data_IF_871872596376
#
_entry.id   IF_871872596376
#
_cell.length_a   1.000
_cell.length_b   1.000
_cell.length_c   1.000
_cell.angle_alpha   90.00
_cell.angle_beta   90.00
_cell.angle_gamma   90.00
#
_symmetry.space_group_name_H-M   'P 1'
#
loop_
_entity.id
_entity.type
_entity.pdbx_description
1 polymer ?
#
# COMPACT_ATOMS: atom_id res chain seq x y z
N UNK A 1 -22.26 4.14 4.58
CA UNK A 1 -21.37 5.36 4.56
C UNK A 1 -20.42 5.30 4.89
N UNK A 2 -19.52 6.55 4.57
CA UNK A 2 -18.22 6.98 5.79
C UNK A 2 -18.87 8.02 6.70
N UNK A 3 -18.29 8.34 7.77
CA UNK A 3 -18.63 9.29 8.81
C UNK A 3 -19.33 10.53 8.13
N UNK A 4 -18.93 11.07 6.87
CA UNK A 4 -19.59 11.99 7.09
C UNK A 4 -20.68 12.10 5.78
N UNK A 5 -21.33 11.12 5.86
CA UNK A 5 -22.55 10.60 5.09
C UNK A 5 -22.41 10.15 3.44
N UNK A 6 -21.03 10.33 3.07
CA UNK A 6 -20.65 10.52 1.61
C UNK A 6 -20.26 8.93 1.72
N UNK A 7 -20.70 8.80 0.23
CA UNK A 7 -20.14 6.89 -0.56
C UNK A 7 -18.89 6.56 0.04
N UNK A 8 -18.61 5.57 0.42
CA UNK A 8 -16.98 5.27 0.88
C UNK A 8 -16.17 5.16 -0.45
N UNK A 9 -17.30 4.50 -1.34
CA UNK A 9 -17.15 3.91 -2.93
C UNK A 9 -17.32 4.21 -3.87
N UNK A 10 -16.89 5.96 -4.51
CA UNK A 10 -17.31 6.47 -5.83
C UNK A 10 -17.54 5.62 -7.02
N UNK A 11 -18.30 6.08 -7.88
CA UNK A 11 -18.83 5.44 -8.81
C UNK A 11 -17.56 4.93 -9.89
N UNK A 12 -16.66 5.88 -10.07
CA UNK A 12 -15.17 5.53 -10.86
C UNK A 12 -14.33 4.32 -10.06
N UNK A 13 -14.37 4.75 -9.08
CA UNK A 13 -13.62 3.74 -8.11
C UNK A 13 -13.91 2.23 -8.15
N UNK A 14 -15.22 2.29 -8.21
CA UNK A 14 -15.91 0.80 -8.09
C UNK A 14 -16.09 0.71 -9.36
N UNK A 15 -16.05 1.20 -10.45
CA UNK A 15 -16.11 0.09 -12.01
C UNK A 15 -14.31 0.31 -11.85
N UNK A 16 -13.25 1.33 -11.68
CA UNK A 16 -11.85 0.42 -12.08
C UNK A 16 -11.61 -0.87 -10.82
N UNK A 17 -12.50 -1.25 -9.67
CA UNK A 17 -12.22 -2.33 -8.55
C UNK A 17 -12.95 -3.82 -9.79
N UNK A 18 -14.05 -3.33 -9.95
CA UNK A 18 -14.56 -4.68 -10.71
C UNK A 18 -13.76 -4.69 -12.60
N UNK A 19 -13.30 -3.55 -12.92
CA UNK A 19 -12.57 -4.20 -13.93
C UNK A 19 -11.39 -4.61 -13.84
N UNK A 20 -10.81 -3.97 -12.46
CA UNK A 20 -9.63 -5.16 -11.49
C UNK A 20 -9.69 -6.42 -11.11
N UNK A 21 -10.77 -6.67 -10.97
CA UNK A 21 -11.41 -7.98 -10.14
C UNK A 21 -11.72 -8.93 -11.58
N UNK A 22 -11.88 -8.28 -12.47
CA UNK A 22 -12.34 -9.58 -13.59
C UNK A 22 -11.08 -9.83 -14.38
N UNK A 23 -10.02 -8.85 -14.33
CA UNK A 23 -8.79 -9.27 -15.02
C UNK A 23 -7.93 -10.13 -14.39
N UNK A 24 -8.19 -9.54 -12.83
CA UNK A 24 -7.25 -10.58 -12.19
C UNK A 24 -8.03 -12.06 -12.35
N UNK A 25 -9.28 -12.35 -12.14
CA UNK A 25 -9.89 -13.56 -12.47
C UNK A 25 -9.31 -14.08 -13.88
N UNK A 26 -9.64 -13.72 -14.90
CA UNK A 26 -8.81 -13.74 -16.34
C UNK A 26 -7.21 -14.56 -16.32
N UNK A 27 -6.52 -13.93 -15.65
CA UNK A 27 -5.24 -14.59 -15.78
C UNK A 27 -5.10 -15.51 -14.67
N UNK A 28 -6.20 -15.48 -13.32
CA UNK A 28 -5.83 -16.82 -12.72
C UNK A 28 -6.35 -17.82 -13.12
N UNK A 29 -7.41 -18.05 -14.14
CA UNK A 29 -7.84 -18.83 -14.94
C UNK A 29 -7.00 -19.32 -16.18
N UNK A 30 -6.28 -17.82 -17.14
CA UNK A 30 -5.53 -18.69 -18.13
C UNK A 30 -3.67 -19.78 -17.48
N UNK A 31 -3.60 -19.33 -16.05
CA UNK A 31 -3.01 -19.99 -14.52
C UNK A 31 -3.44 -21.22 -14.64
N UNK A 32 -4.81 -21.79 -15.09
CA UNK A 32 -5.11 -23.17 -14.46
C UNK A 32 -5.69 -23.22 -13.12
N UNK A 33 -6.11 -21.63 -12.54
CA UNK A 33 -6.56 -21.64 -11.21
C UNK A 33 -8.32 -20.86 -11.74
N UNK A 34 -8.71 -20.03 -10.59
CA UNK A 34 -9.79 -19.61 -10.42
C UNK A 34 -9.60 -18.08 -9.10
N UNK A 35 -10.25 -17.13 -9.58
CA UNK A 35 -11.10 -16.40 -8.16
C UNK A 35 -12.48 -16.47 -7.90
N UNK A 36 -12.37 -16.78 -6.60
CA UNK A 36 -13.56 -17.12 -5.87
C UNK A 36 -14.17 -15.63 -5.61
N UNK A 37 -15.13 -15.21 -6.06
CA UNK A 37 -15.85 -14.27 -5.65
C UNK A 37 -17.05 -14.57 -4.30
N UNK A 38 -16.94 -14.24 -3.18
CA UNK A 38 -18.13 -14.49 -1.75
C UNK A 38 -18.51 -13.14 -1.49
N UNK A 39 -19.52 -12.56 -1.07
CA UNK A 39 -20.29 -11.50 -0.64
C UNK A 39 -20.53 -11.30 0.82
N UNK A 40 -19.70 -10.83 1.82
CA UNK A 40 -20.25 -11.20 3.07
C UNK A 40 -18.75 -10.03 4.01
N UNK A 41 -19.27 -10.31 5.49
CA UNK A 41 -17.92 -9.94 5.86
C UNK A 41 -16.79 -11.02 6.07
N UNK A 42 -15.64 -10.35 5.78
CA UNK A 42 -14.57 -11.30 5.54
C UNK A 42 -14.28 -12.64 6.78
N UNK A 43 -14.72 -11.97 7.95
CA UNK A 43 -14.46 -12.95 9.27
C UNK A 43 -15.43 -13.78 9.56
N UNK A 44 -16.79 -14.14 8.77
CA UNK A 44 -17.28 -14.81 8.44
C UNK A 44 -16.89 -15.70 7.22
N UNK A 45 -16.60 -14.63 6.16
CA UNK A 45 -17.09 -15.71 4.58
C UNK A 45 -15.47 -16.33 4.89
N UNK A 46 -14.53 -15.91 5.43
CA UNK A 46 -13.21 -16.86 4.61
C UNK A 46 -12.80 -18.03 6.17
N UNK A 47 -13.42 -18.01 6.98
CA UNK A 47 -13.25 -19.23 7.93
C UNK A 47 -14.36 -20.49 7.57
N UNK A 48 -15.78 -20.10 6.92
CA UNK A 48 -16.35 -21.12 6.18
C UNK A 48 -15.94 -21.63 5.21
N UNK A 49 -14.87 -21.08 4.54
CA UNK A 49 -14.40 -21.38 2.95
C UNK A 49 -13.47 -21.90 3.56
N UNK A 50 -12.61 -22.10 4.30
CA UNK A 50 -11.31 -22.61 4.57
C UNK A 50 -12.07 -23.96 5.44
N UNK A 51 -13.14 -24.08 6.19
CA UNK A 51 -13.39 -24.82 6.38
C UNK A 51 -13.54 -26.16 5.31
N UNK A 52 -14.82 -25.58 5.11
CA UNK A 52 -15.30 -26.39 3.55
C UNK A 52 -14.43 -26.95 2.50
N UNK A 53 -12.64 -25.91 2.08
CA UNK A 53 -11.85 -26.64 1.19
C UNK A 53 -10.76 -27.78 2.34
N UNK A 54 -11.02 -27.48 3.82
CA UNK A 54 -9.70 -28.23 4.57
C UNK A 54 -8.59 -27.31 4.08
N UNK A 55 -8.36 -26.18 4.38
CA UNK A 55 -7.68 -25.10 4.31
C UNK A 55 -7.09 -25.13 5.47
N UNK A 56 -5.66 -25.60 5.79
CA UNK A 56 -5.00 -25.03 7.29
C UNK A 56 -4.63 -23.81 7.33
N UNK A 57 -4.72 -22.96 6.67
CA UNK A 57 -3.65 -21.36 6.06
C UNK A 57 -4.76 -20.73 4.97
N UNK A 58 -5.01 -19.40 5.51
CA UNK A 58 -5.26 -18.07 5.19
C UNK A 58 -4.09 -17.22 4.71
N UNK A 59 -3.51 -17.03 3.63
CA UNK A 59 -2.72 -15.69 2.63
C UNK A 59 -3.59 -14.40 3.12
N UNK A 60 -2.77 -13.03 3.07
CA UNK A 60 -3.03 -11.82 2.56
C UNK A 60 -2.38 -11.04 2.84
N UNK A 61 -2.16 -10.16 2.17
CA UNK A 61 -0.96 -8.87 2.04
C UNK A 61 -1.43 -8.53 3.50
N UNK A 62 -0.39 -7.65 4.83
CA UNK A 62 -0.72 -6.84 5.50
C UNK A 62 -1.02 -5.62 5.43
N UNK A 63 -2.15 -4.77 6.28
CA UNK A 63 -2.58 -3.62 5.57
C UNK A 63 -2.34 -2.90 7.30
N UNK A 64 -2.41 -1.58 7.07
CA UNK A 64 -1.43 -0.73 8.12
C UNK A 64 -2.48 -0.04 9.12
N UNK A 65 -3.54 0.42 8.12
CA UNK A 65 -4.70 1.78 8.63
C UNK A 65 -5.56 0.93 9.48
N UNK A 66 -5.43 1.57 10.96
CA UNK A 66 -6.49 2.15 12.01
C UNK A 66 -7.52 2.91 11.59
N UNK A 67 -8.60 2.88 11.57
CA UNK A 67 -10.11 3.48 11.52
C UNK A 67 -10.61 3.72 12.61
N UNK A 68 -10.52 4.39 13.56
CA UNK A 68 -11.44 4.46 14.87
C UNK A 68 -12.84 3.97 14.94
N UNK A 69 -12.89 2.64 15.14
CA UNK A 69 -13.95 1.98 15.75
C UNK A 69 -14.78 3.12 17.11
N UNK A 70 -16.03 4.49 16.33
CA UNK A 70 -16.79 4.91 16.95
C UNK A 70 -17.74 4.40 17.67
N UNK A 71 -18.04 4.21 19.00
CA UNK A 71 -18.87 2.86 19.53
C UNK A 71 -20.85 3.45 18.97
N UNK A 72 -20.74 4.89 18.49
CA UNK A 72 -22.53 4.64 18.12
C UNK A 72 -22.67 4.50 17.02
N UNK A 73 -21.64 3.98 16.09
CA UNK A 73 -21.97 3.77 14.02
C UNK A 73 -22.11 2.81 14.13
N UNK A 74 -23.02 1.71 13.23
CA UNK A 74 -22.76 0.50 13.11
C UNK A 74 -22.48 0.15 11.69
N UNK A 75 -21.00 0.89 11.77
CA UNK A 75 -19.60 1.01 10.63
C UNK A 75 -18.95 -0.22 10.79
N UNK A 76 -18.98 -0.74 9.68
CA UNK A 76 -18.26 -2.29 9.50
C UNK A 76 -16.66 -1.73 9.69
N UNK A 77 -15.96 -2.90 10.78
CA UNK A 77 -15.19 -2.78 11.09
C UNK A 77 -13.74 -2.92 10.27
N UNK A 78 -12.82 -1.88 10.11
CA UNK A 78 -11.97 -1.33 9.48
C UNK A 78 -10.56 -3.00 9.13
N UNK A 79 -10.14 -2.65 8.00
CA UNK A 79 -9.02 -3.15 7.71
C UNK A 79 -8.30 -4.28 8.42
N UNK A 80 -7.73 -3.69 9.29
CA UNK A 80 -6.76 -3.87 10.30
C UNK A 80 -7.17 -4.94 11.46
N UNK A 81 -8.96 -4.43 11.85
CA UNK A 81 -9.69 -4.85 12.58
C UNK A 81 -10.31 -6.15 12.32
N UNK A 82 -10.39 -5.75 11.13
CA UNK A 82 -11.30 -7.09 9.93
C UNK A 82 -9.93 -8.28 10.16
N UNK A 83 -8.85 -7.92 9.90
CA UNK A 83 -7.48 -9.03 9.82
C UNK A 83 -7.24 -9.50 11.34
N UNK A 84 -7.69 -8.83 12.35
CA UNK A 84 -7.73 -9.49 13.68
C UNK A 84 -8.75 -10.35 14.10
N UNK A 85 -9.93 -9.68 13.56
CA UNK A 85 -11.44 -10.57 13.79
C UNK A 85 -11.46 -12.08 13.02
N UNK A 86 -11.12 -11.65 11.55
CA UNK A 86 -10.48 -12.87 11.06
C UNK A 86 -9.58 -13.75 11.02
N UNK A 87 -8.38 -13.51 11.90
CA UNK A 87 -7.63 -14.36 12.47
C UNK A 87 -8.06 -15.59 13.70
N UNK A 88 -8.94 -14.57 14.81
CA UNK A 88 -9.63 -15.50 15.96
C UNK A 88 -10.59 -15.76 15.20
N UNK A 89 -11.12 -15.77 14.30
CA UNK A 89 -12.43 -16.61 13.74
C UNK A 89 -11.68 -17.88 13.22
N UNK A 90 -10.84 -17.84 12.52
CA UNK A 90 -10.03 -19.26 11.79
C UNK A 90 -8.85 -19.64 13.06
N UNK A 91 -8.67 -19.16 14.19
CA UNK A 91 -8.03 -19.67 15.25
C UNK A 91 -9.27 -21.16 16.32
N UNK A 92 -10.29 -20.49 15.94
CA UNK A 92 -11.43 -20.54 16.46
C UNK A 92 -12.11 -22.31 15.79
N UNK A 93 -11.04 -22.30 14.40
CA UNK A 93 -11.75 -23.48 13.87
C UNK A 93 -10.25 -24.26 12.98
N UNK A 94 -9.44 -23.59 14.05
CA UNK A 94 -8.08 -24.62 13.69
C UNK A 94 -7.46 -24.36 12.50
N UNK A 95 -7.46 -23.13 11.70
CA UNK A 95 -7.00 -22.56 10.75
C UNK A 95 -5.91 -21.49 11.48
N UNK A 96 -4.93 -20.75 10.29
CA UNK A 96 -4.21 -19.52 10.90
C UNK A 96 -4.62 -18.88 9.61
N UNK A 97 -4.13 -17.40 10.11
CA UNK A 97 -3.72 -16.21 9.04
C UNK A 97 -2.74 -15.66 8.65
N UNK A 98 -2.06 -16.04 7.50
CA UNK A 98 -0.51 -15.39 7.51
C UNK A 98 -0.84 -14.23 6.53
N UNK A 99 -0.92 -13.32 7.38
CA UNK A 99 -0.73 -11.84 6.82
C UNK A 99 1.05 -11.50 6.59
N UNK A 100 0.97 -11.33 4.97
CA UNK A 100 2.47 -11.09 4.35
C UNK A 100 3.32 -10.05 4.03
N UNK A 101 3.93 -9.25 4.83
CA UNK A 101 4.49 -7.89 4.11
C UNK A 101 4.31 -7.61 2.74
N UNK A 102 3.76 -6.58 2.14
CA UNK A 102 3.67 -6.23 0.58
C UNK A 102 3.56 -4.60 0.69
N UNK A 103 3.01 -4.41 -0.78
CA UNK A 103 2.77 -3.02 -1.43
C UNK A 103 3.90 -2.00 -0.82
N UNK A 104 5.23 -2.20 -0.30
CA UNK A 104 6.44 -1.16 -0.43
C UNK A 104 7.59 -1.60 -1.41
N UNK A 105 8.72 -0.81 -1.34
CA UNK A 105 9.80 -1.77 -1.84
C UNK A 105 10.98 -1.98 -1.23
N UNK A 106 10.75 -1.63 0.36
CA UNK A 106 11.27 -2.01 1.47
C UNK A 106 10.27 -2.86 2.52
N UNK A 107 10.36 -4.00 2.84
CA UNK A 107 10.16 -4.84 4.15
C UNK A 107 10.50 -3.84 5.37
N UNK A 108 9.15 -3.42 6.58
CA UNK A 108 10.01 -3.08 7.16
C UNK A 108 11.19 -3.57 8.41
N UNK A 109 11.71 -5.14 8.51
CA UNK A 109 12.41 -6.01 8.66
C UNK A 109 13.85 -5.64 7.70
N UNK A 110 13.23 -4.57 6.86
CA UNK A 110 14.98 -4.73 6.14
C UNK A 110 15.29 -3.28 6.61
N UNK A 111 14.39 -2.49 7.11
CA UNK A 111 14.89 -0.75 7.65
C UNK A 111 15.91 -0.78 8.22
N UNK A 112 16.99 -0.06 8.36
CA UNK A 112 18.30 -0.06 9.31
C UNK A 112 18.01 0.26 10.79
N UNK A 113 16.32 0.15 10.84
CA UNK A 113 16.28 0.98 12.16
C UNK A 113 14.63 0.62 12.58
N UNK A 114 14.38 0.30 13.89
CA UNK A 114 12.58 0.10 13.77
C UNK A 114 11.63 1.13 13.30
N UNK A 115 10.79 0.90 13.67
CA UNK A 115 9.44 1.44 12.94
C UNK A 115 9.52 2.40 14.30
N UNK A 116 9.62 2.14 15.40
CA UNK A 116 9.58 3.36 16.59
C UNK A 116 10.64 4.55 16.23
N UNK A 117 12.05 4.12 15.72
CA UNK A 117 12.32 4.98 15.42
C UNK A 117 12.46 5.53 13.92
N UNK A 118 11.38 5.08 13.02
CA UNK A 118 11.12 5.99 11.70
C UNK A 118 11.67 7.18 11.88
N UNK A 119 12.31 7.90 11.16
CA UNK A 119 12.45 9.74 11.55
C UNK A 119 11.33 10.25 10.43
N UNK A 120 11.46 11.40 11.09
CA UNK A 120 10.16 12.36 11.21
C UNK A 120 9.83 13.08 10.08
N UNK A 121 10.99 13.01 8.87
CA UNK A 121 11.16 13.83 7.72
C UNK A 121 11.83 12.81 7.14
N UNK A 122 10.92 13.06 5.55
CA UNK A 122 11.48 12.10 4.20
C UNK A 122 12.53 11.99 3.67
N UNK A 123 13.83 13.38 4.22
CA UNK A 123 14.94 13.75 3.98
C UNK A 123 15.77 12.65 4.92
N UNK A 124 15.55 12.78 6.30
CA UNK A 124 16.39 11.62 7.23
C UNK A 124 15.83 10.17 6.67
N UNK A 125 14.42 9.47 6.46
CA UNK A 125 14.21 8.58 5.87
C UNK A 125 15.20 8.00 5.10
N UNK A 126 15.12 8.47 3.77
CA UNK A 126 16.11 8.42 2.54
C UNK A 126 17.64 8.98 2.72
N UNK A 127 17.83 9.14 3.62
CA UNK A 127 19.81 9.36 3.72
C UNK A 127 19.43 8.07 4.38
N UNK A 128 19.39 7.60 5.34
CA UNK A 128 19.38 6.27 6.34
C UNK A 128 19.14 4.95 5.39
N UNK A 129 18.51 5.40 4.14
CA UNK A 129 17.75 3.92 3.20
C UNK A 129 19.13 4.05 2.11
N UNK A 130 20.14 5.34 1.73
CA UNK A 130 21.25 5.25 1.09
C UNK A 130 21.88 4.08 1.20
N UNK A 131 22.20 3.80 -0.07
CA UNK A 131 23.19 2.05 -0.35
C UNK A 131 22.79 1.52 -0.38
N UNK A 132 21.42 1.19 0.36
CA UNK A 132 20.47 -0.40 0.17
C UNK A 132 20.09 -0.78 -1.51
N UNK A 133 19.72 -1.77 -1.53
CA UNK A 133 19.23 -2.38 -2.65
C UNK A 133 18.41 -2.82 -2.43
N UNK A 134 17.12 -2.59 -3.60
CA UNK A 134 15.64 -2.78 -3.52
C UNK A 134 15.93 -4.76 -3.92
N UNK A 135 14.93 -5.47 -2.89
CA UNK A 135 14.32 -6.80 -3.61
C UNK A 135 14.23 -7.14 -4.81
N UNK A 136 14.39 -8.17 -5.43
CA UNK A 136 13.94 -8.26 -6.70
C UNK A 136 12.03 -8.83 -6.49
N UNK A 137 11.22 -8.41 -7.24
CA UNK A 137 9.74 -8.82 -7.38
C UNK A 137 9.63 -10.48 -7.40
N UNK A 138 8.96 -11.19 -6.55
CA UNK A 138 8.83 -12.69 -6.73
C UNK A 138 8.26 -13.18 -7.86
N UNK A 139 8.80 -14.24 -8.62
CA UNK A 139 8.38 -14.58 -9.96
C UNK A 139 7.13 -15.10 -10.29
N UNK A 140 6.41 -15.35 -11.15
CA UNK A 140 4.80 -15.64 -10.83
C UNK A 140 5.29 -16.88 -11.20
N UNK A 141 5.16 -17.59 -10.64
CA UNK A 141 5.33 -19.26 -10.98
C UNK A 141 4.05 -19.71 -11.93
N UNK A 142 4.85 -20.32 -13.42
CA UNK A 142 4.16 -21.01 -14.38
C UNK A 142 3.25 -22.17 -13.60
N UNK A 143 1.77 -21.92 -14.08
CA UNK A 143 1.27 -23.23 -13.54
C UNK A 143 0.44 -22.92 -12.16
N UNK A 144 -0.73 -22.55 -11.66
CA UNK A 144 -1.30 -22.23 -10.21
C UNK A 144 -2.22 -23.70 -10.49
N UNK A 145 -2.50 -24.27 -9.65
CA UNK A 145 -3.43 -25.29 -8.85
C UNK A 145 -4.57 -25.27 -9.39
N UNK A 146 -5.67 -25.67 -9.60
CA UNK A 146 -7.40 -25.52 -9.57
C UNK A 146 -7.84 -25.32 -8.39
N UNK A 147 -9.32 -25.04 -8.58
CA UNK A 147 -9.51 -25.09 -7.05
C UNK A 147 -9.83 -26.60 -6.96
N UNK A 148 -9.74 -26.69 -5.05
CA UNK A 148 -9.57 -28.35 -4.64
C UNK A 148 -10.53 -29.33 -5.23
N UNK A 149 -10.38 -30.87 -5.66
CA UNK A 149 -10.78 -31.50 -6.38
C UNK A 149 -11.69 -31.94 -5.21
N UNK A 150 -13.22 -31.95 -5.07
CA UNK A 150 -13.96 -32.92 -4.62
C UNK A 150 -14.65 -31.79 -3.58
N UNK A 151 -14.31 -30.36 -3.18
CA UNK A 151 -15.13 -29.12 -2.61
C UNK A 151 -15.65 -28.55 -3.72
N UNK A 152 -17.11 -28.76 -3.58
CA UNK A 152 -18.27 -27.76 -4.70
C UNK A 152 -18.31 -26.25 -4.42
N UNK A 153 -17.27 -25.30 -4.30
CA UNK A 153 -16.77 -24.50 -4.51
C UNK A 153 -17.22 -23.50 -5.72
N UNK A 154 -18.61 -22.97 -5.78
CA UNK A 154 -19.00 -21.82 -6.47
C UNK A 154 -18.21 -20.56 -6.86
N UNK A 155 -17.05 -20.15 -8.54
CA UNK A 155 -16.84 -19.15 -8.15
C UNK A 155 -17.19 -17.83 -8.16
N UNK A 156 -18.89 -17.84 -8.10
CA UNK A 156 -19.44 -16.61 -7.70
C UNK A 156 -19.00 -15.39 -9.15
N UNK A 157 -20.01 -14.59 -9.12
CA UNK A 157 -20.50 -13.87 -10.24
C UNK A 157 -20.29 -12.64 -10.15
N UNK A 158 -19.86 -11.90 -11.00
CA UNK A 158 -18.70 -10.53 -10.54
C UNK A 158 -20.41 -9.51 -10.14
N UNK A 159 -20.06 -8.80 -9.58
CA UNK A 159 -21.28 -8.07 -9.35
C UNK A 159 -21.57 -6.69 -9.81
N UNK A 160 -22.69 -6.34 -10.24
CA UNK A 160 -22.89 -5.17 -11.01
C UNK A 160 -22.82 -3.63 -9.38
N UNK A 161 -22.69 -2.63 -10.10
CA UNK A 161 -22.75 -1.47 -9.88
C UNK A 161 -24.00 -1.15 -8.81
N UNK A 162 -24.87 -1.27 -9.03
CA UNK A 162 -26.23 -1.09 -8.63
C UNK A 162 -26.68 -2.70 -7.63
N UNK A 163 -25.95 -3.66 -7.42
CA UNK A 163 -25.65 -4.63 -6.84
C UNK A 163 -24.89 -4.06 -5.58
N UNK A 164 -24.14 -3.62 -5.74
CA UNK A 164 -23.08 -2.54 -4.82
C UNK A 164 -23.85 -1.35 -4.22
N UNK A 165 -25.00 -1.09 -4.55
CA UNK A 165 -25.40 -0.07 -4.00
C UNK A 165 -24.79 1.41 -5.00
N UNK A 166 -23.91 1.68 -6.12
CA UNK A 166 -23.47 2.83 -6.76
C UNK A 166 -24.22 2.81 -7.66
N UNK A 167 -24.14 4.16 -7.90
CA UNK A 167 -25.26 4.60 -8.95
C UNK A 167 -24.15 4.71 -10.10
N UNK A 168 -24.92 4.04 -11.30
CA UNK A 168 -24.13 3.51 -12.58
C UNK A 168 -23.53 5.55 -12.64
N UNK A 169 -22.58 5.80 -13.64
CA UNK A 169 -22.38 7.09 -14.12
C UNK A 169 -23.00 7.03 -15.53
N UNK A 170 -24.07 8.00 -15.42
CA UNK A 170 -24.36 8.53 -16.37
C UNK A 170 -24.14 8.04 -18.15
N UNK A 171 -24.53 7.67 -18.81
CA UNK A 171 -23.55 7.36 -20.13
C UNK A 171 -24.38 8.62 -20.87
N UNK A 172 -23.02 9.24 -20.73
CA UNK A 172 -23.35 10.53 -21.63
C UNK A 172 -23.44 10.11 -23.14
N UNK A 173 -24.27 9.96 -23.52
CA UNK A 173 -24.48 10.35 -24.85
C UNK A 173 -24.30 12.07 -25.08
N UNK A 174 -23.40 12.19 -26.37
CA UNK A 174 -23.09 14.04 -26.33
C UNK A 174 -21.73 14.39 -25.26
N UNK A 175 -20.45 14.50 -25.92
CA UNK A 175 -19.92 15.13 -25.14
C UNK A 175 -19.45 15.96 -23.93
N UNK A 176 -20.12 15.53 -23.22
CA UNK A 176 -19.53 15.61 -21.31
C UNK A 176 -17.88 15.24 -21.57
N UNK A 177 -17.26 16.37 -20.73
CA UNK A 177 -16.24 16.10 -20.45
C UNK A 177 -15.78 15.00 -19.17
N UNK A 178 -14.51 14.37 -19.92
CA UNK A 178 -13.92 13.01 -18.76
C UNK A 178 -13.85 13.79 -17.27
N UNK A 179 -14.19 13.32 -16.25
CA UNK A 179 -14.32 13.41 -14.88
C UNK A 179 -12.80 13.39 -14.69
N UNK A 180 -12.09 14.60 -14.39
CA UNK A 180 -10.37 15.52 -14.76
C UNK A 180 -10.35 16.63 -15.66
N UNK A 181 -11.68 17.08 -16.17
CA UNK A 181 -11.47 18.41 -16.10
C UNK A 181 -11.88 19.56 -14.99
N UNK A 182 -12.11 19.22 -14.05
CA UNK A 182 -12.52 20.41 -12.89
C UNK A 182 -10.77 20.13 -12.19
N UNK A 183 -9.74 19.42 -12.48
CA UNK A 183 -8.76 19.15 -11.89
C UNK A 183 -6.83 18.99 -13.02
N UNK A 184 -7.69 19.76 -14.57
CA UNK A 184 -6.27 19.70 -15.24
C UNK A 184 -5.84 18.54 -15.41
N UNK A 185 -6.32 17.35 -15.16
CA UNK A 185 -5.88 15.93 -15.73
C UNK A 185 -6.54 15.82 -16.93
N UNK A 186 -6.94 15.85 -17.59
CA UNK A 186 -7.75 15.45 -19.21
C UNK A 186 -7.03 14.28 -19.84
N UNK A 187 -7.34 12.89 -19.16
CA UNK A 187 -6.92 11.99 -19.89
C UNK A 187 -7.95 11.04 -20.40
N UNK A 188 -7.91 10.01 -20.51
CA UNK A 188 -8.97 8.96 -20.99
C UNK A 188 -9.07 7.81 -19.74
N UNK A 189 -10.20 7.51 -19.58
CA UNK A 189 -11.27 6.82 -17.93
C UNK A 189 -10.08 6.02 -18.27
N UNK A 190 -9.25 5.48 -17.04
CA UNK A 190 -8.28 4.91 -16.48
C UNK A 190 -9.00 3.15 -16.70
N UNK A 191 -8.28 2.66 -16.68
CA UNK A 191 -9.03 1.03 -16.79
C UNK A 191 -8.53 0.27 -15.67
N UNK A 192 -9.18 -0.39 -14.60
CA UNK A 192 -8.75 -1.39 -13.58
C UNK A 192 -8.03 -2.69 -14.29
N UNK A 193 -7.36 -3.46 -13.96
CA UNK A 193 -6.80 -4.52 -13.74
C UNK A 193 -5.12 -4.25 -14.03
N UNK A 194 -4.32 -5.77 -13.73
CA UNK A 194 -3.20 -5.63 -13.63
C UNK A 194 -2.34 -5.78 -15.39
N UNK A 195 -3.06 -6.13 -16.61
CA UNK A 195 -3.04 -6.11 -17.88
C UNK A 195 -2.77 -4.59 -18.27
N UNK A 196 -3.62 -3.79 -17.55
CA UNK A 196 -3.46 -2.67 -17.99
C UNK A 196 -2.68 -1.97 -17.84
N UNK A 197 -2.11 -1.92 -16.17
CA UNK A 197 -1.10 -1.53 -15.71
C UNK A 197 0.20 -1.45 -16.15
N UNK A 198 0.56 -2.72 -16.63
CA UNK A 198 1.66 -3.45 -17.43
C UNK A 198 1.94 -2.64 -18.47
N UNK A 199 1.03 -2.70 -19.28
CA UNK A 199 0.78 -1.67 -20.31
C UNK A 199 1.16 -0.23 -20.50
N UNK A 200 0.34 -0.04 -19.79
CA UNK A 200 0.90 1.98 -19.20
C UNK A 200 1.82 1.64 -18.84
N UNK A 201 2.38 1.33 -18.34
CA UNK A 201 3.95 0.89 -17.30
C UNK A 201 4.90 0.98 -18.29
N UNK A 202 4.65 0.22 -19.63
CA UNK A 202 5.48 -0.60 -20.73
C UNK A 202 5.54 1.16 -22.04
N UNK A 203 4.28 1.60 -22.22
CA UNK A 203 4.33 3.39 -22.40
C UNK A 203 4.55 4.31 -22.70
N UNK A 204 4.90 4.43 -21.00
CA UNK A 204 5.85 4.94 -20.15
C UNK A 204 7.52 5.28 -20.68
N UNK A 205 7.62 3.82 -20.22
CA UNK A 205 8.99 3.47 -20.59
C UNK A 205 9.33 4.02 -21.56
N UNK A 206 8.54 3.65 -23.02
CA UNK A 206 9.01 3.67 -24.11
C UNK A 206 9.11 5.15 -24.62
N UNK A 207 7.98 6.08 -23.86
CA UNK A 207 8.13 7.77 -23.89
C UNK A 207 9.49 8.30 -23.09
N UNK A 208 9.52 7.85 -22.44
CA UNK A 208 11.04 8.10 -21.32
C UNK A 208 12.10 7.93 -22.50
N UNK A 209 11.97 6.90 -22.67
CA UNK A 209 13.17 6.23 -23.71
C UNK A 209 13.37 7.27 -25.26
N UNK A 210 12.47 7.41 -25.73
CA UNK A 210 12.31 8.84 -26.55
C UNK A 210 12.67 10.00 -26.40
N UNK A 211 12.27 10.12 -25.28
CA UNK A 211 12.47 11.51 -24.55
C UNK A 211 14.14 11.82 -24.51
N UNK A 212 14.35 10.95 -23.57
CA UNK A 212 15.87 10.72 -23.66
C UNK A 212 17.12 10.68 -24.76
N UNK A 213 16.56 9.82 -25.70
CA UNK A 213 17.25 10.21 -26.90
C UNK A 213 17.16 11.32 -27.76
N UNK A 214 15.90 11.97 -27.89
CA UNK A 214 15.65 13.33 -28.81
C UNK A 214 16.72 14.32 -27.68
N UNK A 215 16.67 14.07 -26.27
CA UNK A 215 17.27 15.18 -25.65
C UNK A 215 19.02 15.07 -26.13
N UNK A 216 19.66 13.99 -25.90
CA UNK A 216 20.92 13.32 -26.55
C UNK A 216 20.95 14.09 -28.23
N UNK A 217 20.16 13.64 -28.88
CA UNK A 217 20.40 14.08 -30.19
C UNK A 217 20.27 15.77 -30.47
N UNK A 218 19.70 16.59 -29.77
CA UNK A 218 19.61 17.93 -29.54
C UNK A 218 21.19 18.66 -28.42
N UNK A 219 21.43 17.80 -28.26
CA UNK A 219 22.84 17.75 -27.07
C UNK A 219 24.05 18.06 -28.21
N UNK A 220 23.72 16.69 -29.20
CA UNK A 220 25.11 16.83 -29.79
C UNK A 220 25.05 17.77 -31.41
N UNK A 221 24.19 18.56 -31.40
CA UNK A 221 23.91 19.50 -32.56
C UNK A 221 24.36 20.62 -32.22
N UNK A 222 24.32 21.17 -30.99
CA UNK A 222 25.19 22.52 -30.97
C UNK A 222 26.43 21.81 -30.26
N UNK A 223 27.58 21.37 -30.78
CA UNK A 223 29.13 21.06 -30.67
C UNK A 223 29.39 21.31 -32.18
N UNK A 224 28.64 21.26 -33.14
CA UNK A 224 29.20 21.46 -34.83
C UNK A 224 29.22 22.70 -35.30
N UNK A 225 28.92 24.13 -34.95
CA UNK A 225 29.25 25.11 -35.68
C UNK A 225 30.36 26.17 -34.73
N UNK A 226 31.32 25.96 -36.34
CA UNK A 226 32.61 27.08 -35.84
C UNK A 226 31.96 27.85 -37.03
N UNK A 227 31.27 29.86 -36.71
CA UNK A 227 31.02 30.33 -38.06
C UNK A 227 30.48 31.45 -37.60
N UNK A 228 30.56 32.22 -37.01
CA UNK A 228 30.20 33.80 -37.12
C UNK A 228 28.67 34.48 -37.75
N UNK A 229 28.49 35.05 -36.23
CA UNK A 229 27.27 36.43 -36.22
C UNK A 229 26.05 35.97 -36.81
N UNK A 230 24.58 36.32 -36.19
CA UNK A 230 24.56 37.68 -34.94
C UNK A 230 23.05 37.76 -34.69
N UNK A 231 23.16 38.41 -33.80
CA UNK A 231 22.20 38.46 -32.43
C UNK A 231 21.09 37.91 -32.41
N UNK A 232 20.23 37.52 -31.48
CA UNK A 232 18.50 37.77 -30.67
C UNK A 232 18.89 37.10 -29.21
N UNK A 233 18.73 38.13 -28.12
CA UNK A 233 18.45 38.26 -26.66
C UNK A 233 17.97 36.65 -26.53
N UNK A 234 18.34 35.62 -25.93
CA UNK A 234 18.03 34.58 -24.74
C UNK A 234 18.65 33.98 -23.67
N UNK A 235 18.71 34.62 -22.66
CA UNK A 235 19.24 34.51 -21.28
C UNK A 235 19.69 33.16 -21.19
N UNK A 236 21.42 32.64 -21.60
CA UNK A 236 22.02 31.24 -21.27
C UNK A 236 22.10 30.59 -20.07
N UNK A 237 21.49 29.53 -20.43
CA UNK A 237 22.20 29.02 -19.33
C UNK A 237 22.22 27.18 -20.07
N UNK A 238 23.57 27.02 -19.72
CA UNK A 238 23.89 25.63 -20.86
C UNK A 238 22.78 24.72 -20.16
N UNK A 239 22.54 23.35 -20.75
CA UNK A 239 21.71 22.51 -20.21
C UNK A 239 22.77 21.66 -19.67
N UNK A 240 22.76 21.42 -18.17
CA UNK A 240 23.59 20.63 -17.65
C UNK A 240 22.26 19.45 -17.44
N UNK A 241 22.86 18.05 -17.43
CA UNK A 241 21.87 16.82 -17.08
C UNK A 241 20.86 17.14 -15.80
N UNK A 242 20.85 17.97 -15.59
CA UNK A 242 19.93 18.38 -14.46
C UNK A 242 18.58 18.15 -15.14
N UNK A 243 18.31 18.91 -16.25
CA UNK A 243 17.20 19.61 -16.95
C UNK A 243 15.92 18.29 -17.83
N UNK A 244 16.89 17.39 -17.55
CA UNK A 244 15.89 16.07 -17.90
C UNK A 244 14.94 15.33 -16.98
N UNK A 245 14.51 16.10 -15.76
CA UNK A 245 13.66 15.95 -14.64
C UNK A 245 12.53 16.35 -15.94
N UNK A 246 11.34 15.15 -16.05
CA UNK A 246 10.60 15.26 -16.92
C UNK A 246 9.67 16.53 -16.03
N UNK A 247 9.29 17.70 -17.09
CA UNK A 247 8.29 18.50 -16.66
C UNK A 247 7.26 18.04 -15.63
N UNK A 248 6.50 18.87 -14.95
CA UNK A 248 5.46 18.76 -14.01
C UNK A 248 4.11 17.96 -14.60
N UNK A 249 4.07 17.79 -16.26
CA UNK A 249 2.92 17.42 -16.86
C UNK A 249 3.29 15.83 -17.14
N UNK A 250 4.86 15.48 -16.77
CA UNK A 250 5.19 14.12 -17.03
C UNK A 250 4.84 13.58 -15.93
N UNK A 251 3.76 12.51 -15.95
CA UNK A 251 3.19 11.62 -14.47
C UNK A 251 2.72 10.22 -15.33
N UNK A 252 3.45 9.93 -14.43
CA UNK A 252 3.47 7.50 -15.08
C UNK A 252 1.97 7.08 -15.16
N UNK A 253 1.08 8.29 -14.17
CA UNK A 253 -0.47 8.18 -13.84
C UNK A 253 -0.83 7.09 -13.19
N UNK A 254 0.37 6.18 -12.70
CA UNK A 254 0.23 4.96 -12.25
C UNK A 254 -0.26 4.51 -10.72
N UNK A 255 -0.97 5.70 -10.03
CA UNK A 255 -1.30 5.46 -9.08
C UNK A 255 -2.56 4.96 -8.22
N UNK A 256 -3.45 4.85 -9.60
CA UNK A 256 -4.89 3.99 -9.28
C UNK A 256 -4.48 2.38 -9.17
N UNK A 257 -2.81 1.54 -9.96
CA UNK A 257 -2.92 0.27 -9.76
C UNK A 257 -1.87 0.37 -8.54
N UNK A 258 -1.59 0.75 -8.09
CA UNK A 258 -0.35 0.87 -7.04
C UNK A 258 -1.13 0.89 -5.81
N UNK A 259 -2.24 1.79 -5.90
CA UNK A 259 -3.39 2.00 -4.79
C UNK A 259 -4.15 -0.10 -4.56
N UNK A 260 -4.37 -0.57 -5.62
CA UNK A 260 -5.07 -1.40 -5.57
C UNK A 260 -4.41 -3.08 -5.31
N UNK A 261 -2.72 -2.16 -6.08
CA UNK A 261 -1.67 -3.72 -5.91
C UNK A 261 -1.58 -4.59 -7.48
N UNK A 262 -2.62 -3.99 -8.25
CA UNK A 262 -2.56 -4.38 -9.73
C UNK A 262 -0.64 -3.73 -10.18
N UNK A 263 -0.45 -3.43 -9.40
CA UNK A 263 1.29 -3.41 -10.27
C UNK A 263 1.85 -3.14 -8.36
N UNK A 264 3.44 -4.07 -8.43
CA UNK A 264 4.21 -4.11 -7.34
C UNK A 264 5.15 -2.54 -7.66
N UNK A 265 5.57 -2.10 -6.73
CA UNK A 265 6.63 -1.12 -6.81
C UNK A 265 8.45 -1.69 -6.86
N UNK A 266 8.41 -2.84 -6.45
CA UNK A 266 9.60 -3.79 -6.75
C UNK A 266 9.48 -3.69 -8.31
N UNK A 267 8.24 -4.18 -8.80
CA UNK A 267 8.33 -4.99 -10.32
C UNK A 267 8.47 -3.31 -11.15
N UNK A 268 8.08 -2.51 -10.76
CA UNK A 268 8.15 -1.02 -11.47
C UNK A 268 9.63 -0.26 -11.55
N UNK A 269 10.05 -0.89 -9.92
CA UNK A 269 11.54 -0.32 -10.41
C UNK A 269 12.26 -1.14 -10.85
N UNK A 270 12.71 -2.60 -11.16
CA UNK A 270 13.65 -3.65 -11.63
C UNK A 270 13.26 -3.09 -12.90
N UNK A 271 12.10 -3.48 -13.29
CA UNK A 271 11.84 -3.32 -14.88
C UNK A 271 12.46 -1.54 -15.07
N UNK A 272 12.04 -0.75 -14.63
CA UNK A 272 12.36 0.76 -15.18
C UNK A 272 14.10 0.89 -15.32
N UNK A 273 14.51 -0.02 -14.76
CA UNK A 273 16.15 -0.24 -14.61
C UNK A 273 17.13 -1.16 -15.38
N UNK A 274 16.14 -2.15 -15.69
CA UNK A 274 16.22 -3.02 -16.97
C UNK A 274 16.07 -2.45 -18.21
N UNK A 275 15.29 -1.57 -17.89
CA UNK A 275 14.85 -0.92 -19.63
C UNK A 275 15.81 0.40 -20.07
N UNK A 276 16.62 1.04 -19.06
CA UNK A 276 17.49 1.86 -18.94
C UNK A 276 19.00 1.61 -18.86
N UNK A 277 19.50 0.25 -18.73
CA UNK A 277 20.50 -0.16 -18.28
C UNK A 277 21.28 0.58 -17.59
N UNK A 278 20.81 0.65 -16.09
CA UNK A 278 20.98 1.26 -14.91
C UNK A 278 22.16 -0.09 -14.43
N UNK A 279 23.49 -0.05 -14.18
CA UNK A 279 24.17 -1.01 -14.08
C UNK A 279 24.64 -0.94 -12.36
N UNK A 280 24.12 0.14 -11.54
CA UNK A 280 24.64 -0.24 -10.26
C UNK A 280 23.45 -0.36 -9.30
N UNK A 281 23.51 -1.10 -8.98
CA UNK A 281 22.42 -1.79 -7.75
C UNK A 281 21.88 -1.06 -6.33
N UNK A 282 22.90 0.14 -6.03
CA UNK A 282 23.08 0.83 -4.78
C UNK A 282 21.73 1.70 -4.78
N UNK A 283 21.34 2.27 -4.33
CA UNK A 283 20.07 2.99 -3.75
C UNK A 283 21.13 4.63 -3.58
N UNK A 284 20.84 4.92 -4.78
CA UNK A 284 21.43 6.71 -5.11
C UNK A 284 23.09 6.71 -4.68
N UNK A 285 23.43 7.78 -5.21
CA UNK A 285 24.97 8.72 -4.24
C UNK A 285 24.58 8.90 -2.82
N UNK A 286 25.19 8.35 -1.63
CA UNK A 286 25.65 9.08 -0.51
C UNK A 286 25.41 10.59 -0.41
N UNK A 287 24.50 11.17 0.29
CA UNK A 287 24.59 12.81 0.36
C UNK A 287 25.86 12.96 0.08
N UNK A 288 26.78 14.25 -0.71
CA UNK A 288 27.68 14.54 -1.20
C UNK A 288 27.97 15.52 0.54
N UNK A 289 29.45 15.64 1.25
CA UNK A 289 29.32 16.23 2.27
C UNK A 289 29.65 17.35 1.46
N UNK A 290 29.04 18.27 1.63
CA UNK A 290 28.78 19.79 1.55
C UNK A 290 28.95 20.39 2.39
N UNK A 291 30.21 20.90 2.46
CA UNK A 291 30.93 22.25 3.90
C UNK A 291 29.98 22.27 5.17
N UNK A 292 30.63 22.09 5.99
CA UNK A 292 30.35 22.33 7.12
C UNK A 292 29.37 23.37 7.16
N UNK A 293 28.39 24.05 8.28
CA UNK A 293 27.23 24.99 8.08
C UNK A 293 28.16 25.99 9.19
N UNK A 294 28.80 27.04 8.70
CA UNK A 294 28.83 28.24 9.68
C UNK A 294 27.91 29.15 9.31
N UNK A 295 27.10 29.95 10.21
CA UNK A 295 26.12 30.69 10.57
C UNK A 295 24.77 30.71 10.17
N UNK A 296 23.97 30.65 10.98
CA UNK A 296 22.12 30.75 11.15
C UNK A 296 22.03 31.93 9.62
N UNK A 297 21.41 31.24 8.90
CA UNK A 297 19.97 32.07 8.61
C UNK A 297 19.12 30.81 7.86
N UNK A 298 17.51 30.83 7.60
CA UNK A 298 17.00 30.39 7.99
C UNK A 298 16.45 30.63 6.31
N UNK A 299 16.25 29.89 5.68
CA UNK A 299 15.84 30.31 3.99
C UNK A 299 14.99 29.06 3.47
N UNK A 300 13.86 28.48 3.14
CA UNK A 300 12.58 28.25 2.48
C UNK A 300 13.15 27.09 1.15
N UNK A 301 14.89 28.09 0.95
CA UNK A 301 15.03 27.85 -0.74
C UNK A 301 16.12 26.35 -0.63
N UNK A 302 16.62 26.04 0.51
CA UNK A 302 17.84 24.83 0.11
C UNK A 302 17.08 23.93 -0.26
N UNK A 303 15.48 23.22 0.39
CA UNK A 303 15.01 21.96 -0.06
C UNK A 303 14.70 21.96 -1.75
N UNK A 304 14.59 23.02 -2.26
CA UNK A 304 14.20 22.93 -3.59
C UNK A 304 14.97 22.86 -4.40
N UNK A 305 17.06 23.66 -4.50
CA UNK A 305 17.58 23.24 -4.65
C UNK A 305 18.28 21.10 -4.68
N UNK A 306 18.31 21.00 -3.99
CA UNK A 306 18.43 19.42 -3.22
C UNK A 306 17.84 18.57 -4.39
N UNK A 307 16.16 18.78 -4.10
CA UNK A 307 15.51 18.20 -5.36
C UNK A 307 15.87 18.27 -6.98
N UNK A 308 16.32 19.24 -7.36
CA UNK A 308 16.28 19.39 -8.31
C UNK A 308 17.83 19.07 -9.01
N UNK A 309 18.68 18.70 -8.38
CA UNK A 309 20.36 18.19 -9.03
C UNK A 309 19.85 15.96 -9.02
N UNK A 310 19.27 15.86 -7.70
CA UNK A 310 18.90 14.49 -7.94
C UNK A 310 17.53 14.08 -8.79
N UNK A 311 17.12 14.68 -9.43
CA UNK A 311 16.23 14.49 -10.06
C UNK A 311 16.61 13.99 -11.79
N UNK A 312 18.34 14.29 -11.85
CA UNK A 312 19.46 14.18 -13.12
C UNK A 312 19.21 12.58 -13.53
N UNK A 313 18.32 11.58 -12.91
CA UNK A 313 18.16 9.93 -14.08
C UNK A 313 16.69 9.69 -13.32
N UNK A 314 15.70 9.42 -14.79
CA UNK A 314 14.04 9.29 -14.61
C UNK A 314 13.80 7.70 -13.42
N UNK A 315 15.16 7.28 -13.21
CA UNK A 315 14.81 5.73 -12.03
C UNK A 315 15.49 6.56 -10.97
N UNK A 316 15.96 7.76 -11.04
CA UNK A 316 16.23 8.15 -9.49
C UNK A 316 14.91 9.16 -8.95
N UNK A 317 14.35 9.64 -10.11
CA UNK A 317 13.03 10.58 -9.84
C UNK A 317 11.52 9.39 -9.38
N UNK A 318 11.44 7.95 -9.90
CA UNK A 318 10.70 7.62 -9.86
C UNK A 318 10.29 6.94 -8.56
N UNK A 319 12.21 6.36 -7.93
CA UNK A 319 12.26 5.85 -6.87
C UNK A 319 12.22 6.76 -5.62
N UNK A 320 12.48 7.61 -6.01
CA UNK A 320 12.08 9.26 -4.72
C UNK A 320 10.89 9.70 -4.48
N UNK A 321 9.55 8.92 -5.97
CA UNK A 321 8.54 8.89 -5.22
C UNK A 321 7.99 7.65 -5.10
N UNK A 322 8.13 6.41 -5.35
CA UNK A 322 7.91 5.38 -4.54
C UNK A 322 8.23 5.32 -3.20
N UNK A 323 9.35 5.81 -2.77
CA UNK A 323 10.17 5.96 -1.27
C UNK A 323 9.26 6.70 -0.33
N UNK A 324 8.13 7.97 -1.17
CA UNK A 324 7.45 8.68 -0.63
C UNK A 324 6.70 8.07 -0.21
N UNK A 325 5.78 6.75 -1.12
CA UNK A 325 4.92 5.86 -0.53
C UNK A 325 5.30 5.21 0.29
N UNK A 326 6.28 4.88 0.45
CA UNK A 326 6.56 4.19 1.72
C UNK A 326 6.91 4.67 2.48
N UNK A 327 7.21 5.95 2.62
CA UNK A 327 7.67 6.79 3.96
C UNK A 327 6.15 6.89 4.23
N UNK A 328 5.11 7.14 3.49
CA UNK A 328 3.81 7.23 4.68
C UNK A 328 3.08 6.47 4.91
N UNK A 329 3.21 4.54 4.11
CA UNK A 329 2.93 3.69 4.58
C UNK A 329 3.40 3.31 6.05
N UNK A 330 5.18 3.34 6.38
CA UNK A 330 5.39 3.13 7.51
C UNK A 330 5.17 4.52 8.76
N UNK A 331 4.68 5.78 8.24
CA UNK A 331 4.20 7.01 8.79
C UNK A 331 3.41 6.00 10.00
N UNK A 332 2.32 5.50 8.64
CA UNK A 332 0.78 5.11 9.29
C UNK A 332 1.03 3.78 10.22
N UNK A 333 1.73 2.79 9.63
CA UNK A 333 1.90 1.83 10.71
C UNK A 333 2.83 1.83 12.24
N UNK A 334 3.20 3.36 11.91
CA UNK A 334 3.94 3.87 13.87
C UNK A 334 3.03 3.92 14.13
N UNK A 335 2.23 4.83 13.88
CA UNK A 335 1.22 5.64 14.75
C UNK A 335 0.08 5.06 15.11
N UNK A 336 -0.29 4.08 14.11
CA UNK A 336 -1.28 2.75 14.30
C UNK A 336 -1.47 1.45 15.30
N UNK A 337 0.33 1.46 15.34
CA UNK A 337 0.99 0.70 16.45
C UNK A 337 1.03 1.06 17.52
N UNK A 338 0.73 2.79 18.08
CA UNK A 338 0.98 3.22 19.04
C UNK A 338 -0.22 3.48 19.63
N UNK A 339 -1.09 3.98 18.67
CA UNK A 339 -2.91 3.98 18.86
C UNK A 339 -3.52 3.23 19.39
N UNK A 340 -2.88 1.35 18.62
CA UNK A 340 -3.48 0.01 19.20
C UNK A 340 -2.62 -0.05 21.04
N UNK A 341 -1.67 -0.01 20.81
CA UNK A 341 -0.76 -0.03 21.95
C UNK A 341 -1.17 1.09 23.55
N UNK A 342 -1.78 2.03 23.28
CA UNK A 342 -2.27 3.03 24.20
C UNK A 342 -3.82 2.41 24.39
N UNK A 343 -4.46 1.91 23.26
CA UNK A 343 -5.91 1.63 23.41
C UNK A 343 -5.77 0.04 24.51
N UNK A 344 -4.83 -0.64 24.11
CA UNK A 344 -5.07 -2.14 25.01
C UNK A 344 -4.20 -1.69 26.25
N UNK A 345 -3.81 -0.76 26.88
CA UNK A 345 -3.29 0.29 27.96
C UNK A 345 -4.52 0.52 28.53
N UNK A 346 -4.70 0.92 28.04
CA UNK A 346 -6.47 1.63 28.63
C UNK A 346 -7.64 0.62 28.81
N UNK A 347 -7.90 -0.47 28.23
CA UNK A 347 -8.65 -1.44 28.17
C UNK A 347 -8.48 -2.38 29.54
N UNK A 348 -6.92 -2.46 29.64
CA UNK A 348 -6.20 -2.98 30.85
C UNK A 348 -6.59 -2.34 32.24
N UNK A 349 -6.79 -1.43 32.24
CA UNK A 349 -6.33 -0.53 32.93
C UNK A 349 -8.36 -0.66 33.89
N UNK A 350 -9.17 -0.41 32.47
CA UNK A 350 -10.56 -0.55 33.27
C UNK A 350 -10.99 -1.74 33.54
N UNK A 351 -10.50 -3.03 32.42
CA UNK A 351 -10.73 -4.35 33.29
C UNK A 351 -10.18 -4.28 34.44
N UNK A 352 -8.65 -4.04 34.67
CA UNK A 352 -8.64 -3.92 36.28
C UNK A 352 -9.37 -3.35 37.37
N UNK A 353 -9.64 -1.79 37.07
CA UNK A 353 -10.53 -1.03 37.77
C UNK A 353 -12.36 -2.02 38.23
N UNK A 354 -12.26 -2.83 36.93
CA UNK A 354 -13.73 -3.16 37.27
C UNK A 354 -13.61 -4.77 37.77
N UNK A 355 -12.77 -5.23 38.15
CA UNK A 355 -12.14 -6.78 38.79
C UNK A 355 -11.97 -5.88 40.57
N UNK A 356 -11.32 -4.98 40.57
CA UNK A 356 -11.08 -4.43 42.08
C UNK A 356 -12.76 -3.92 42.30
N UNK A 357 -13.68 -3.21 41.88
CA UNK A 357 -14.99 -3.21 42.20
C UNK A 357 -15.54 -4.45 42.50
N UNK A 358 -15.65 -5.61 41.37
CA UNK A 358 -16.13 -6.85 41.60
C UNK A 358 -15.77 -7.23 43.15
N UNK A 359 -14.35 -7.40 43.01
CA UNK A 359 -13.93 -7.90 44.58
C UNK A 359 -14.29 -7.21 45.43
N UNK A 360 -14.74 -6.06 45.85
CA UNK A 360 -15.07 -5.20 47.04
C UNK A 360 -16.47 -5.27 47.32
N UNK A 361 -17.01 -5.71 46.27
CA UNK A 361 -18.87 -6.11 46.27
C UNK A 361 -19.26 -7.46 47.28
N UNK A 362 -17.90 -8.51 47.22
CA UNK A 362 -18.13 -9.57 48.06
C UNK A 362 -17.67 -9.97 49.39
N UNK A 363 -16.91 -8.85 50.06
CA UNK A 363 -16.82 -8.46 51.41
C UNK A 363 -17.83 -8.68 52.44
N UNK A 364 -18.85 -8.21 52.11
CA UNK A 364 -19.94 -8.11 52.86
C UNK A 364 -21.15 -8.80 53.19
N UNK A 365 -20.83 -10.33 52.97
CA UNK A 365 -21.83 -11.37 53.45
C UNK A 365 -21.28 -11.88 54.98
N UNK A 366 -22.26 -11.46 56.08
CA UNK A 366 -22.78 -11.75 57.18
C UNK A 366 -22.57 -13.31 57.47
N UNK A 367 -21.85 -13.85 58.62
CA UNK A 367 -21.39 -14.88 59.03
C UNK A 367 -22.89 -15.50 59.18
N UNK A 368 -23.03 -16.73 59.35
CA UNK A 368 -24.12 -18.11 60.26
C UNK A 368 -22.69 -18.65 60.60
N UNK A 369 -23.31 -19.56 62.33
CA UNK A 369 -23.09 -19.84 63.04
C UNK A 369 -22.33 -21.05 62.95
N UNK A 370 -21.22 -21.74 63.08
CA UNK A 370 -20.68 -23.09 62.89
C UNK A 370 -21.44 -24.24 63.70
N UNK A 371 -21.83 -25.25 63.59
CA UNK A 371 -22.02 -26.88 63.93
C UNK A 371 -21.24 -27.78 62.95
N UNK A 372 -20.60 -28.56 63.62
CA UNK A 372 -19.11 -29.37 63.12
C UNK A 372 -19.78 -30.77 62.91
N UNK A 373 -19.71 -31.23 62.12
CA UNK A 373 -19.52 -33.16 61.59
C UNK A 373 -18.04 -33.38 60.66
N UNK A 374 -17.22 -34.43 61.12
CA UNK A 374 -16.37 -34.59 60.51
C UNK A 374 -15.52 -35.53 59.47
N UNK A 375 -14.71 -35.51 58.33
CA UNK A 375 -13.81 -35.85 57.77
C UNK A 375 -14.69 -36.80 56.82
N UNK A 376 -13.76 -37.11 55.30
CA UNK A 376 -12.64 -37.53 54.80
C UNK A 376 -12.80 -37.11 53.39
N UNK A 377 -11.27 -37.88 52.61
CA UNK A 377 -10.44 -37.05 51.84
C UNK A 377 -10.77 -37.38 49.97
N UNK A 378 -10.43 -37.02 49.27
CA UNK A 378 -9.46 -37.17 47.92
C UNK A 378 -10.21 -37.14 46.71
N UNK A 379 -10.03 -36.60 45.48
CA UNK A 379 -9.07 -37.04 44.90
C UNK A 379 -9.18 -35.65 43.33
N UNK A 380 -8.38 -35.34 43.35
CA UNK A 380 -7.83 -34.55 42.00
C UNK A 380 -7.96 -35.34 40.46
N UNK A 381 -7.85 -35.65 39.66
CA UNK A 381 -7.63 -35.78 38.58
C UNK A 381 -7.26 -34.63 37.09
N UNK A 382 -6.03 -34.59 36.85
CA UNK A 382 -5.72 -33.93 36.14
C UNK A 382 -5.38 -35.33 35.01
N UNK A 383 -6.23 -34.91 33.97
CA UNK A 383 -5.17 -36.11 32.59
C UNK A 383 -5.67 -34.50 30.86
N UNK A 384 -5.48 -35.00 30.14
CA UNK A 384 -4.22 -34.76 29.71
C UNK A 384 -3.80 -34.08 28.17
#
# INVERSE_FOLDING_TARGET
MAPGGFPRTGPARARFLLESLADLRARLRAAGSELVLARGPPEEVLPALAERVGAGAVYCCAEVTAEEAQPSCPVRPHRHQVESRVRSALERRGGELRAEWGGTLFAPEELPFRLDALPGTYAEFRARLAGRAVRQPLDSEAGLKGLPAGCSVEPGEMPTLEQLGVAQPATAGAAGRPFGAAVGTGGPPVRGGEGEALRNLQAFMRELKTSMAKAATTASSSTSSTGAAAAAAASSSSPSPSSLAPSSAFSCRISPWLALGCLSPRRMYHELRQQLQLTDGKLLPAPTPASQPAGKQQGRGKQQQQGQAERGSPANWLLFELLWRDFFRFMTQKYTNAARTAAAAAAGKAAASRGAVAGAARATTVAPSAAAVPAAPALALAAA
#
